data_IF_439932723515
#
_entry.id   IF_439932723515
#
_cell.length_a   1.000
_cell.length_b   1.000
_cell.length_c   1.000
_cell.angle_alpha   90.00
_cell.angle_beta   90.00
_cell.angle_gamma   90.00
#
_symmetry.space_group_name_H-M   'P 1'
#
loop_
_entity.id
_entity.type
_entity.pdbx_description
1 polymer ?
#
# COMPACT_ATOMS: atom_id res chain seq x y z
N UNK A 1 -18.59 -3.24 5.12
CA UNK A 1 -17.30 -3.01 6.52
C UNK A 1 -17.86 -2.59 8.46
N UNK A 2 -18.05 -1.14 8.03
CA UNK A 2 -18.35 -0.51 9.03
C UNK A 2 -19.21 -1.39 10.14
N UNK A 3 -20.26 -2.24 9.42
CA UNK A 3 -21.53 -2.89 9.64
C UNK A 3 -21.16 -4.42 10.64
N UNK A 4 -19.71 -4.47 10.05
CA UNK A 4 -19.11 -5.61 10.12
C UNK A 4 -17.90 -5.88 11.67
N UNK A 5 -17.60 -4.69 11.10
CA UNK A 5 -16.43 -3.62 12.70
C UNK A 5 -17.00 -3.05 13.57
N UNK A 6 -18.73 -2.93 13.50
CA UNK A 6 -19.14 -1.76 14.65
C UNK A 6 -18.77 -1.84 16.32
N UNK A 7 -18.67 -3.31 16.56
CA UNK A 7 -17.77 -3.91 17.61
C UNK A 7 -16.77 -3.25 18.21
N UNK A 8 -16.02 -3.97 17.14
CA UNK A 8 -14.35 -2.90 17.40
C UNK A 8 -14.05 -1.45 17.57
N UNK A 9 -14.82 -0.68 16.30
CA UNK A 9 -14.90 0.66 16.34
C UNK A 9 -15.48 1.33 17.04
N UNK A 10 -16.55 0.81 17.79
CA UNK A 10 -16.89 1.57 19.32
C UNK A 10 -16.07 0.88 20.49
N UNK A 11 -15.42 0.03 20.74
CA UNK A 11 -14.62 -0.31 21.47
C UNK A 11 -13.55 0.25 21.94
N UNK A 12 -13.11 0.73 19.97
CA UNK A 12 -12.12 1.89 20.26
C UNK A 12 -12.66 3.68 20.44
N UNK A 13 -13.42 3.39 20.14
CA UNK A 13 -13.86 4.87 20.53
C UNK A 13 -13.97 5.52 21.92
N UNK A 14 -13.85 4.64 22.84
CA UNK A 14 -13.50 4.85 24.23
C UNK A 14 -12.14 5.98 24.71
N UNK A 15 -11.15 5.39 23.45
CA UNK A 15 -9.72 5.86 23.53
C UNK A 15 -9.74 6.81 22.81
N UNK A 16 -10.14 7.13 21.05
CA UNK A 16 -9.78 7.96 20.44
C UNK A 16 -10.29 9.00 20.04
N UNK A 17 -10.60 9.62 19.19
CA UNK A 17 -11.35 11.01 18.72
C UNK A 17 -12.39 10.65 17.50
N UNK A 18 -13.69 11.09 18.32
CA UNK A 18 -14.49 9.83 17.38
C UNK A 18 -14.44 10.36 15.47
N UNK A 19 -13.95 11.37 15.04
CA UNK A 19 -13.94 11.94 14.22
C UNK A 19 -12.86 10.57 13.56
N UNK A 20 -12.19 10.19 13.91
CA UNK A 20 -10.51 9.45 13.43
C UNK A 20 -11.11 7.98 12.31
N UNK A 21 -12.28 7.87 13.35
CA UNK A 21 -13.20 6.02 12.57
C UNK A 21 -14.11 6.68 11.87
N UNK A 22 -14.49 7.67 11.26
CA UNK A 22 -15.37 8.58 10.21
C UNK A 22 -14.61 8.26 8.97
N UNK A 23 -15.47 7.40 8.24
CA UNK A 23 -15.02 6.86 6.78
C UNK A 23 -15.82 7.73 6.02
N UNK A 24 -15.55 8.70 4.90
CA UNK A 24 -16.24 8.99 3.50
C UNK A 24 -15.95 8.28 2.65
N UNK A 25 -16.94 7.71 1.83
CA UNK A 25 -16.73 6.91 0.37
C UNK A 25 -16.89 7.85 -0.64
N UNK A 26 -16.15 8.22 -1.77
CA UNK A 26 -16.34 8.93 -2.65
C UNK A 26 -16.48 8.10 -3.72
N UNK A 27 -17.48 7.42 -4.05
CA UNK A 27 -17.89 7.13 -5.81
C UNK A 27 -17.27 7.71 -6.84
N UNK A 28 -16.85 7.36 -7.94
CA UNK A 28 -16.76 7.46 -9.31
C UNK A 28 -16.23 6.27 -9.96
N UNK A 29 -16.79 6.72 -11.62
CA UNK A 29 -17.07 5.85 -12.75
C UNK A 29 -15.69 5.41 -12.84
N UNK A 30 -14.89 4.04 -12.87
CA UNK A 30 -13.67 3.19 -12.96
C UNK A 30 -13.45 3.06 -14.65
N UNK A 31 -14.56 3.79 -15.84
CA UNK A 31 -14.35 3.65 -16.93
C UNK A 31 -13.73 4.61 -17.39
N UNK A 32 -14.00 5.94 -16.41
CA UNK A 32 -13.80 7.51 -16.96
C UNK A 32 -12.22 7.38 -16.81
N UNK A 33 -11.58 8.69 -17.61
CA UNK A 33 -10.40 9.13 -16.54
C UNK A 33 -11.37 10.43 -16.44
N UNK A 34 -10.49 10.99 -15.62
CA UNK A 34 -11.33 12.35 -14.79
C UNK A 34 -10.58 12.65 -13.56
N UNK A 35 -10.30 14.14 -13.18
CA UNK A 35 -10.37 14.68 -11.92
C UNK A 35 -11.33 13.94 -10.71
N UNK A 36 -10.70 13.34 -9.73
CA UNK A 36 -11.49 12.63 -8.48
C UNK A 36 -11.43 13.30 -7.10
N UNK A 37 -9.86 14.21 -6.80
CA UNK A 37 -9.64 15.16 -6.06
C UNK A 37 -8.76 16.24 -6.26
N UNK A 38 -9.41 17.73 -6.08
CA UNK A 38 -8.80 18.72 -6.31
C UNK A 38 -8.66 19.86 -5.05
N UNK A 39 -7.72 19.19 -3.85
CA UNK A 39 -8.05 20.27 -2.46
C UNK A 39 -6.67 20.05 -2.14
N UNK A 40 -6.09 21.67 -1.27
CA UNK A 40 -5.08 21.88 -1.21
C UNK A 40 -3.74 22.28 -1.53
N UNK A 41 -3.89 22.28 -3.17
CA UNK A 41 -2.87 22.15 -4.08
C UNK A 41 -2.85 20.98 -4.15
N UNK A 42 -3.48 19.36 -3.85
CA UNK A 42 -3.01 18.49 -4.87
C UNK A 42 -4.77 17.75 -5.67
N UNK A 43 -3.75 17.17 -6.60
CA UNK A 43 -4.87 16.86 -7.80
C UNK A 43 -4.57 15.94 -8.25
N UNK A 44 -6.01 14.46 -7.44
CA UNK A 44 -5.88 13.34 -8.39
C UNK A 44 -6.70 13.43 -8.95
N UNK A 45 -6.20 12.72 -10.34
CA UNK A 45 -6.90 11.83 -11.70
C UNK A 45 -6.45 10.83 -11.31
N UNK A 46 -8.10 9.89 -11.47
CA UNK A 46 -7.90 8.36 -12.28
C UNK A 46 -8.00 8.01 -13.43
N UNK A 47 -7.64 6.80 -14.06
CA UNK A 47 -7.71 6.66 -15.02
C UNK A 47 -7.86 5.29 -15.25
N UNK A 48 -8.60 4.43 -16.38
CA UNK A 48 -8.83 2.79 -16.35
C UNK A 48 -7.53 2.21 -15.82
N UNK A 49 -7.70 1.08 -15.38
CA UNK A 49 -6.52 0.13 -15.32
C UNK A 49 -7.05 -0.67 -15.96
N UNK A 50 -6.19 -2.25 -16.83
CA UNK A 50 -7.03 -3.42 -17.20
C UNK A 50 -6.71 -4.52 -16.68
N UNK A 51 -6.89 -5.39 -15.78
CA UNK A 51 -6.62 -6.60 -14.99
C UNK A 51 -8.06 -7.80 -15.01
N UNK A 52 -7.95 -8.45 -14.95
CA UNK A 52 -8.46 -9.99 -14.78
C UNK A 52 -10.43 -9.46 -14.24
N UNK A 53 -10.92 -8.59 -13.84
CA UNK A 53 -12.09 -7.89 -13.46
C UNK A 53 -11.68 -6.83 -13.48
N UNK A 54 -13.44 -6.09 -14.41
CA UNK A 54 -14.02 -4.43 -14.46
C UNK A 54 -13.60 -4.35 -12.58
N UNK A 55 -13.03 -3.20 -12.56
CA UNK A 55 -13.05 -1.70 -11.91
C UNK A 55 -11.22 -1.35 -11.64
N UNK A 56 -10.35 -2.06 -11.77
CA UNK A 56 -9.36 -1.68 -11.40
C UNK A 56 -8.82 0.30 -12.13
N UNK A 57 -8.27 0.44 -11.39
CA UNK A 57 -7.70 2.26 -11.69
C UNK A 57 -6.70 2.91 -11.35
N UNK A 58 -5.87 3.26 -12.75
CA UNK A 58 -4.68 4.02 -11.81
C UNK A 58 -4.72 5.57 -11.36
N UNK A 59 -3.64 5.82 -11.12
CA UNK A 59 -3.77 7.53 -10.43
C UNK A 59 -2.62 8.08 -10.95
N UNK A 60 -2.65 9.47 -10.92
CA UNK A 60 -2.01 10.39 -11.41
C UNK A 60 -2.06 11.24 -10.18
N UNK A 61 -1.43 11.56 -9.15
CA UNK A 61 -1.06 12.85 -8.74
C UNK A 61 -0.07 14.19 -9.02
N UNK A 62 -0.67 15.22 -8.19
CA UNK A 62 -0.43 16.49 -9.04
C UNK A 62 0.09 17.28 -7.42
N UNK A 63 0.66 17.66 -7.61
CA UNK A 63 1.51 18.82 -6.21
C UNK A 63 2.98 19.56 -6.48
N UNK A 64 2.85 20.58 -6.53
CA UNK A 64 3.79 21.55 -6.04
C UNK A 64 4.91 21.33 -7.36
N UNK A 65 4.13 21.60 -8.58
CA UNK A 65 4.86 21.14 -9.44
C UNK A 65 5.56 19.69 -10.22
N UNK A 66 5.14 19.22 -9.40
CA UNK A 66 5.68 17.13 -9.35
C UNK A 66 4.30 16.85 -9.79
N UNK A 67 4.84 15.42 -10.24
CA UNK A 67 3.65 14.33 -10.37
C UNK A 67 4.55 12.59 -10.43
N UNK A 68 3.48 12.83 -9.50
CA UNK A 68 3.51 10.87 -9.19
C UNK A 68 2.68 10.12 -9.88
N UNK A 69 2.75 8.78 -10.44
CA UNK A 69 2.03 7.62 -11.07
C UNK A 69 1.68 6.23 -10.41
N UNK A 70 0.94 6.16 -10.27
CA UNK A 70 0.62 4.83 -9.81
C UNK A 70 0.12 3.59 -10.42
N UNK A 71 0.47 2.85 -11.13
CA UNK A 71 -0.15 2.09 -12.03
C UNK A 71 -1.30 0.93 -11.38
N UNK A 72 -1.10 0.45 -9.93
CA UNK A 72 -2.04 -0.79 -9.73
C UNK A 72 -1.59 -1.88 -10.51
N UNK A 73 -2.37 -3.26 -9.98
CA UNK A 73 -1.90 -4.09 -11.01
C UNK A 73 -2.82 -4.31 -12.50
N UNK A 74 -2.39 -3.88 -13.22
CA UNK A 74 -2.58 -3.75 -14.53
C UNK A 74 -1.86 -4.58 -15.86
N UNK A 75 -2.18 -5.16 -16.64
CA UNK A 75 -1.41 -5.43 -18.11
C UNK A 75 -1.29 -3.73 -18.68
N UNK A 76 -0.02 -4.02 -19.57
CA UNK A 76 -0.08 -2.75 -20.31
C UNK A 76 -1.38 -2.20 -21.10
N UNK A 77 -0.76 -0.82 -20.68
CA UNK A 77 -2.26 -0.14 -21.32
C UNK A 77 -2.38 1.28 -22.16
N UNK A 78 -2.96 1.82 -22.96
CA UNK A 78 -3.14 3.58 -23.08
C UNK A 78 -2.81 4.59 -22.73
N UNK A 79 -3.84 4.17 -21.97
CA UNK A 79 -4.31 5.21 -20.70
C UNK A 79 -3.00 4.97 -19.93
N UNK A 80 -2.26 4.18 -18.93
CA UNK A 80 -1.42 4.24 -18.45
C UNK A 80 -0.07 5.34 -19.01
N UNK A 81 0.45 4.84 -20.27
CA UNK A 81 1.23 5.24 -21.18
C UNK A 81 0.88 7.29 -21.43
N UNK A 82 -0.27 7.61 -21.31
CA UNK A 82 -0.68 8.59 -21.36
C UNK A 82 -0.31 9.77 -20.64
N UNK A 83 -0.90 9.35 -18.94
CA UNK A 83 -0.87 9.80 -18.06
C UNK A 83 0.12 9.80 -16.99
N UNK A 84 1.20 8.55 -17.09
CA UNK A 84 2.65 8.62 -16.59
C UNK A 84 3.15 8.65 -17.80
N UNK A 85 3.16 9.53 -18.84
CA UNK A 85 3.93 10.84 -19.67
C UNK A 85 5.18 11.70 -19.19
N UNK A 86 6.43 11.61 -18.97
CA UNK A 86 7.70 12.70 -18.23
C UNK A 86 7.33 13.08 -17.04
N UNK A 87 6.67 11.73 -15.72
CA UNK A 87 6.30 11.85 -14.76
C UNK A 87 7.10 11.92 -13.71
N UNK A 88 7.62 12.60 -12.64
CA UNK A 88 8.43 12.53 -12.05
C UNK A 88 8.76 11.10 -11.41
N UNK A 89 7.59 10.46 -10.74
CA UNK A 89 7.76 8.91 -10.35
C UNK A 89 6.73 8.47 -10.83
N UNK A 90 7.25 6.90 -11.01
CA UNK A 90 6.34 6.42 -11.67
C UNK A 90 6.32 4.78 -11.33
N UNK A 91 5.08 4.70 -10.41
CA UNK A 91 5.09 2.80 -9.71
C UNK A 91 4.22 2.40 -10.41
N UNK A 92 4.83 1.33 -10.82
CA UNK A 92 4.19 0.03 -11.80
C UNK A 92 4.67 -0.95 -11.50
N UNK A 93 3.40 -2.50 -11.25
CA UNK A 93 3.59 -3.26 -11.52
C UNK A 93 5.04 -4.28 -12.50
N UNK A 94 6.02 -4.94 -12.20
CA UNK A 94 6.69 -5.28 -12.63
C UNK A 94 6.42 -7.02 -12.28
N UNK A 95 5.78 -7.97 -12.80
CA UNK A 95 5.06 -8.88 -12.17
C UNK A 95 6.28 -10.29 -12.96
N UNK A 96 6.13 -11.40 -12.82
CA UNK A 96 6.73 -12.58 -13.05
C UNK A 96 6.65 -12.72 -14.60
N UNK A 97 7.97 -13.41 -14.81
CA UNK A 97 7.93 -13.84 -16.39
C UNK A 97 6.81 -15.13 -16.23
N UNK A 98 6.03 -15.61 -17.49
CA UNK A 98 5.95 -16.68 -17.35
C UNK A 98 6.89 -18.33 -16.61
N UNK A 99 8.10 -18.17 -17.61
CA UNK A 99 9.26 -19.35 -17.01
C UNK A 99 9.14 -19.30 -15.42
N UNK A 100 9.53 -17.80 -14.99
CA UNK A 100 9.57 -17.88 -13.37
C UNK A 100 8.36 -18.05 -12.78
N UNK A 101 6.86 -17.59 -13.51
CA UNK A 101 5.66 -18.47 -12.62
C UNK A 101 5.54 -20.14 -12.76
N UNK A 102 6.03 -20.74 -13.77
CA UNK A 102 6.29 -22.04 -14.06
C UNK A 102 8.03 -23.02 -12.96
N UNK A 103 8.61 -22.02 -12.71
CA UNK A 103 9.50 -22.64 -12.03
C UNK A 103 9.03 -22.79 -10.31
N UNK A 104 8.19 -21.63 -10.01
CA UNK A 104 8.32 -20.83 -8.73
C UNK A 104 7.12 -21.57 -8.11
N UNK A 105 6.13 -21.46 -9.16
CA UNK A 105 4.69 -22.29 -8.45
C UNK A 105 4.13 -23.11 -9.16
N UNK A 106 4.60 -24.30 -10.12
CA UNK A 106 4.07 -25.03 -10.71
C UNK A 106 2.98 -24.87 -11.64
N UNK A 107 3.14 -23.54 -12.14
CA UNK A 107 1.98 -23.12 -12.96
C UNK A 107 1.63 -23.59 -13.93
N UNK A 108 0.32 -24.67 -14.82
CA UNK A 108 0.78 -24.74 -16.19
C UNK A 108 1.17 -24.02 -17.39
N UNK A 109 1.92 -24.01 -18.27
CA UNK A 109 2.34 -22.82 -19.24
C UNK A 109 1.14 -21.68 -19.72
N UNK A 110 0.07 -22.51 -19.73
CA UNK A 110 -0.87 -21.84 -20.59
C UNK A 110 -1.21 -20.61 -19.54
N UNK A 111 -1.68 -21.32 -18.61
CA UNK A 111 -2.23 -20.14 -17.21
C UNK A 111 -0.94 -19.56 -16.66
N UNK A 112 0.26 -19.82 -16.82
CA UNK A 112 1.38 -18.74 -16.75
C UNK A 112 1.76 -17.70 -17.59
N UNK A 113 1.33 -17.93 -19.02
CA UNK A 113 1.41 -17.08 -20.42
C UNK A 113 0.01 -16.26 -19.86
N UNK A 114 -0.86 -17.10 -19.52
CA UNK A 114 -2.68 -15.87 -19.22
C UNK A 114 -2.07 -14.99 -17.95
N UNK A 115 -1.94 -14.99 -17.06
CA UNK A 115 -1.41 -14.65 -16.45
C UNK A 115 -0.18 -13.66 -16.04
N UNK A 116 1.08 -13.67 -16.58
CA UNK A 116 2.11 -13.08 -16.58
C UNK A 116 2.03 -12.32 -17.38
N UNK A 117 1.18 -12.31 -19.01
CA UNK A 117 1.38 -11.67 -20.47
C UNK A 117 0.22 -10.91 -20.51
N UNK A 118 -1.42 -11.44 -20.27
CA UNK A 118 -2.34 -11.08 -20.25
C UNK A 118 -3.13 -10.12 -19.22
N UNK A 119 -3.22 -10.75 -17.96
CA UNK A 119 -3.72 -9.56 -16.49
C UNK A 119 -2.70 -9.03 -15.89
N UNK A 120 -1.42 -9.26 -16.27
CA UNK A 120 -0.16 -8.66 -15.30
C UNK A 120 0.66 -7.99 -16.60
N UNK A 121 1.76 -6.72 -15.59
CA UNK A 121 2.95 -6.45 -16.91
C UNK A 121 4.26 -7.31 -16.64
N UNK A 122 4.89 -7.94 -17.64
CA UNK A 122 5.81 -8.41 -17.08
C UNK A 122 7.44 -7.65 -17.38
N UNK A 123 8.26 -8.25 -16.87
CA UNK A 123 9.61 -7.35 -16.36
C UNK A 123 10.07 -6.50 -17.98
N UNK A 124 9.93 -7.21 -19.12
CA UNK A 124 10.41 -6.48 -20.40
C UNK A 124 8.79 -5.93 -20.62
N UNK A 125 8.10 -5.81 -20.62
CA UNK A 125 6.48 -5.13 -20.81
C UNK A 125 6.55 -3.85 -20.08
N UNK A 126 7.46 -3.86 -18.69
CA UNK A 126 7.29 -3.19 -17.73
C UNK A 126 8.89 -1.68 -17.87
N UNK A 127 9.61 -2.62 -18.36
CA UNK A 127 10.75 -1.78 -19.40
C UNK A 127 10.53 -1.28 -21.12
N UNK A 128 9.63 -1.83 -21.51
CA UNK A 128 9.31 -0.92 -22.46
C UNK A 128 8.13 0.07 -22.07
N UNK A 129 7.35 -0.07 -21.68
CA UNK A 129 6.17 1.29 -20.84
C UNK A 129 7.45 2.37 -20.28
N UNK A 130 7.87 1.99 -19.70
CA UNK A 130 9.35 2.84 -18.51
C UNK A 130 9.84 3.81 -19.81
N UNK A 131 10.30 3.15 -20.90
CA UNK A 131 11.24 3.97 -22.30
C UNK A 131 10.02 4.56 -22.82
N UNK A 132 8.53 4.14 -22.97
CA UNK A 132 7.99 5.05 -23.99
C UNK A 132 7.57 6.07 -22.56
N UNK A 133 7.30 5.89 -21.62
CA UNK A 133 6.36 7.35 -20.61
C UNK A 133 7.92 7.95 -19.65
N UNK A 134 9.28 7.59 -20.71
CA UNK A 134 10.26 8.14 -20.10
C UNK A 134 10.05 9.21 -18.81
N UNK A 135 10.03 8.42 -17.10
CA UNK A 135 9.89 9.07 -16.09
C UNK A 135 11.09 9.44 -15.67
N UNK A 136 11.33 10.64 -14.82
CA UNK A 136 12.34 10.88 -14.48
C UNK A 136 12.74 9.67 -13.25
N UNK A 137 11.86 8.52 -12.53
CA UNK A 137 12.32 7.50 -11.73
C UNK A 137 11.04 6.75 -12.25
N UNK A 138 11.84 5.50 -12.54
CA UNK A 138 10.66 4.38 -12.63
C UNK A 138 11.13 3.38 -11.12
N UNK A 139 9.79 2.82 -11.08
CA UNK A 139 9.78 1.69 -9.72
C UNK A 139 8.83 0.97 -10.29
N UNK A 140 9.20 -0.53 -9.87
CA UNK A 140 8.85 -1.80 -10.22
C UNK A 140 8.32 -2.44 -8.86
N UNK A 141 7.38 -3.11 -8.82
CA UNK A 141 6.86 -3.61 -7.70
C UNK A 141 6.15 -4.99 -8.39
N UNK A 142 5.46 -5.86 -7.42
CA UNK A 142 4.61 -6.77 -7.58
C UNK A 142 5.80 -8.05 -7.97
N UNK A 143 6.69 -8.33 -7.38
CA UNK A 143 7.46 -9.23 -7.56
C UNK A 143 7.67 -10.01 -5.86
N UNK A 144 8.46 -11.11 -5.84
CA UNK A 144 9.32 -11.80 -4.61
C UNK A 144 10.58 -11.19 -4.92
N UNK A 145 11.01 -10.59 -3.86
CA UNK A 145 12.31 -10.38 -3.72
C UNK A 145 13.38 -11.34 -3.01
N UNK A 146 13.02 -12.61 -3.43
CA UNK A 146 14.10 -12.97 -3.40
C UNK A 146 14.94 -13.01 -4.22
N UNK A 147 16.69 -12.85 -3.99
CA UNK A 147 17.86 -12.95 -4.72
C UNK A 147 17.80 -13.25 -6.13
N UNK A 148 17.53 -14.35 -6.45
CA UNK A 148 17.56 -15.36 -7.46
C UNK A 148 16.26 -14.23 -8.19
N UNK A 149 15.17 -14.27 -8.11
CA UNK A 149 14.33 -13.79 -8.75
C UNK A 149 14.74 -12.20 -8.73
N UNK A 150 14.86 -11.54 -8.00
CA UNK A 150 15.02 -9.83 -8.00
C UNK A 150 15.97 -9.74 -8.99
N UNK A 151 17.18 -10.33 -9.29
CA UNK A 151 18.18 -9.80 -10.06
C UNK A 151 17.62 -10.54 -11.57
N UNK A 152 16.96 -11.81 -11.72
CA UNK A 152 16.21 -11.75 -13.22
C UNK A 152 15.30 -11.18 -13.79
N UNK A 153 14.71 -10.33 -12.99
CA UNK A 153 13.44 -9.21 -13.05
C UNK A 153 14.40 -7.90 -13.71
N UNK A 154 15.49 -7.73 -12.47
CA UNK A 154 16.18 -6.28 -12.88
C UNK A 154 17.04 -6.87 -14.35
N UNK A 155 17.41 -8.06 -14.54
CA UNK A 155 17.97 -7.96 -15.99
C UNK A 155 17.01 -8.11 -17.05
N UNK A 156 15.94 -8.58 -17.18
CA UNK A 156 14.70 -8.80 -17.41
C UNK A 156 14.57 -6.93 -17.87
N UNK A 157 14.37 -6.73 -17.09
CA UNK A 157 13.94 -5.11 -17.42
C UNK A 157 15.00 -3.87 -17.94
N UNK A 158 16.49 -4.31 -17.31
CA UNK A 158 17.17 -4.05 -18.09
C UNK A 158 17.67 -4.27 -19.81
N UNK A 159 17.11 -5.21 -20.10
CA UNK A 159 17.14 -5.45 -21.13
C UNK A 159 16.16 -4.73 -22.57
N UNK A 160 15.33 -3.88 -21.84
CA UNK A 160 13.79 -3.11 -22.82
C UNK A 160 14.09 -1.62 -22.14
N UNK A 161 14.59 -1.17 -20.91
CA UNK A 161 14.48 0.02 -19.94
C UNK A 161 16.14 0.55 -19.33
N UNK A 162 17.21 1.15 -19.80
CA UNK A 162 18.29 1.56 -19.15
C UNK A 162 17.93 3.06 -18.50
N UNK A 163 16.94 3.59 -18.09
CA UNK A 163 16.96 4.96 -17.72
C UNK A 163 16.58 4.30 -16.05
N UNK A 164 16.99 6.09 -14.93
CA UNK A 164 16.89 5.35 -13.46
C UNK A 164 15.84 4.13 -13.39
N UNK A 165 15.79 3.53 -11.91
CA UNK A 165 14.73 2.44 -11.49
C UNK A 165 15.46 2.00 -10.54
N UNK A 166 13.91 1.80 -9.83
CA UNK A 166 13.89 1.02 -8.16
C UNK A 166 13.13 -0.05 -8.54
N UNK A 167 13.79 -1.26 -8.23
CA UNK A 167 13.27 -2.90 -8.10
C UNK A 167 12.29 -2.45 -6.35
N UNK A 168 11.01 -1.74 -5.96
CA UNK A 168 11.21 -1.52 -4.65
C UNK A 168 10.78 -3.08 -3.77
N UNK A 169 11.01 -2.67 -2.40
CA UNK A 169 11.22 -3.66 -1.48
C UNK A 169 10.15 -3.30 -0.38
N UNK A 170 10.04 -3.49 0.37
CA UNK A 170 9.09 -3.05 1.77
C UNK A 170 10.03 -2.22 2.11
N UNK A 171 9.09 -1.14 3.32
CA UNK A 171 9.93 0.48 3.24
C UNK A 171 11.10 1.53 2.39
N UNK A 172 10.75 0.90 1.50
CA UNK A 172 12.07 1.99 0.22
C UNK A 172 11.02 3.22 -0.09
N UNK A 173 11.83 4.06 0.14
CA UNK A 173 11.59 5.64 0.58
C UNK A 173 12.24 6.53 -0.76
N UNK A 174 11.02 7.14 -2.12
CA UNK A 174 11.30 8.09 -2.79
C UNK A 174 11.53 9.27 -2.05
N UNK A 175 12.49 10.02 -2.13
CA UNK A 175 12.83 11.70 -1.58
C UNK A 175 12.68 12.64 -3.20
N UNK A 176 11.71 13.10 -3.95
CA UNK A 176 11.52 13.60 -5.09
C UNK A 176 11.77 15.25 -4.68
N UNK A 177 13.17 15.31 -5.22
CA UNK A 177 13.24 16.99 -4.95
C UNK A 177 13.31 18.11 -6.35
N UNK A 178 13.78 19.37 -6.42
CA UNK A 178 14.33 20.03 -8.09
C UNK A 178 15.17 19.46 -8.72
N UNK A 179 16.19 18.56 -7.98
CA UNK A 179 17.72 18.54 -8.13
C UNK A 179 17.75 17.42 -8.86
N UNK A 180 17.37 15.85 -7.44
CA UNK A 180 17.41 14.63 -7.48
C UNK A 180 16.21 13.44 -6.84
N UNK A 181 16.02 12.68 -7.45
CA UNK A 181 15.10 11.35 -6.51
C UNK A 181 16.52 10.52 -5.81
N UNK A 182 15.80 11.01 -4.21
CA UNK A 182 17.13 9.98 -3.38
C UNK A 182 15.92 8.85 -2.82
N UNK A 183 16.72 7.69 -3.51
CA UNK A 183 16.32 6.06 -2.91
C UNK A 183 17.04 5.41 -1.47
N UNK A 184 16.17 5.45 -0.64
CA UNK A 184 16.37 5.24 0.63
C UNK A 184 15.53 3.65 1.43
N UNK A 185 15.96 2.91 1.88
CA UNK A 185 15.12 2.23 2.88
C UNK A 185 14.86 2.77 4.24
N UNK A 186 13.49 3.01 4.37
CA UNK A 186 13.43 3.44 6.51
C UNK A 186 13.70 1.84 7.08
N UNK A 187 14.46 2.67 7.94
CA UNK A 187 14.84 1.59 9.01
C UNK A 187 13.25 1.43 10.36
N UNK A 188 12.96 0.85 10.47
CA UNK A 188 11.52 0.90 11.67
C UNK A 188 12.25 0.36 12.50
N UNK A 189 12.41 1.26 13.90
CA UNK A 189 12.97 0.28 15.27
C UNK A 189 11.94 -0.47 16.13
N UNK A 190 11.82 -1.49 16.24
CA UNK A 190 11.10 -2.58 16.80
C UNK A 190 10.37 -1.73 18.09
N UNK A 191 10.83 0.07 18.46
CA UNK A 191 10.43 0.28 19.58
C UNK A 191 9.31 1.56 19.11
N UNK A 192 8.87 2.07 17.85
CA UNK A 192 7.92 2.48 17.54
C UNK A 192 6.64 2.39 18.64
N UNK A 193 6.43 2.12 19.21
CA UNK A 193 4.95 2.70 20.27
C UNK A 193 3.66 4.07 19.25
N UNK A 194 2.64 4.27 19.18
CA UNK A 194 2.24 5.12 18.61
C UNK A 194 2.39 6.16 19.32
N UNK A 195 3.04 7.52 19.24
CA UNK A 195 3.19 8.38 19.59
C UNK A 195 1.65 8.88 19.78
N UNK A 196 1.26 9.40 20.51
CA UNK A 196 -0.37 10.26 20.84
C UNK A 196 -1.16 9.33 21.40
N UNK A 197 -1.08 9.05 22.30
CA UNK A 197 -1.78 8.69 23.40
C UNK A 197 -2.32 10.37 23.97
N UNK A 198 -3.46 10.34 23.22
CA UNK A 198 -4.68 11.18 23.31
C UNK A 198 -4.96 11.38 25.49
N UNK A 199 -4.64 12.51 26.07
CA UNK A 199 -5.36 12.52 27.14
C UNK A 199 -6.64 11.65 27.43
N UNK A 200 -7.79 11.72 26.07
CA UNK A 200 -8.33 10.78 26.16
C UNK A 200 -8.55 9.59 26.33
N UNK A 201 -7.51 8.80 25.90
CA UNK A 201 -7.21 7.15 26.20
C UNK A 201 -6.31 7.60 27.92
N UNK A 202 -6.09 8.23 28.36
CA UNK A 202 -5.73 7.83 29.87
C UNK A 202 -6.80 8.16 30.56
N UNK A 203 -7.80 9.02 30.15
CA UNK A 203 -8.58 9.49 31.55
C UNK A 203 -10.13 8.82 31.24
N UNK A 204 -10.37 8.15 30.02
CA UNK A 204 -11.29 7.01 29.64
C UNK A 204 -11.88 5.83 30.78
N UNK A 205 -12.90 6.13 30.88
CA UNK A 205 -13.40 5.15 32.64
C UNK A 205 -13.75 3.96 31.18
N UNK A 206 -13.02 3.06 31.68
CA UNK A 206 -13.56 1.60 31.10
C UNK A 206 -14.12 0.96 32.17
N UNK A 207 -15.23 0.20 31.71
CA UNK A 207 -15.67 -0.81 32.32
C UNK A 207 -15.27 -2.31 31.92
N UNK A 208 -14.34 -3.67 32.34
CA UNK A 208 -14.53 -4.31 32.37
C UNK A 208 -15.57 -5.23 31.47
N UNK A 209 -15.39 -6.06 30.71
CA UNK A 209 -16.54 -7.05 29.83
C UNK A 209 -17.24 -8.05 31.18
N UNK A 210 -18.56 -7.72 31.34
CA UNK A 210 -19.23 -8.83 31.96
C UNK A 210 -18.55 -9.78 32.09
N UNK A 211 -18.13 -10.78 30.93
CA UNK A 211 -17.89 -12.03 30.62
C UNK A 211 -16.61 -12.03 31.36
N UNK A 212 -15.42 -11.08 31.70
CA UNK A 212 -14.18 -10.97 32.15
C UNK A 212 -14.46 -11.52 34.00
N UNK A 213 -15.51 -10.45 34.52
CA UNK A 213 -15.42 -10.82 36.03
C UNK A 213 -15.44 -11.93 36.47
N UNK A 214 -15.71 -13.37 36.09
CA UNK A 214 -15.87 -14.50 36.61
C UNK A 214 -14.01 -14.96 36.56
N UNK A 215 -13.61 -14.76 35.20
CA UNK A 215 -12.41 -15.42 34.85
C UNK A 215 -11.39 -14.51 35.02
N UNK A 216 -10.98 -13.12 35.48
CA UNK A 216 -9.81 -12.98 35.93
C UNK A 216 -9.14 -13.28 37.14
N UNK A 217 -8.24 -14.01 37.27
CA UNK A 217 -7.57 -14.64 38.50
C UNK A 217 -6.88 -13.28 38.92
N UNK A 218 -7.35 -13.37 40.25
CA UNK A 218 -7.07 -11.95 41.29
C UNK A 218 -5.33 -12.15 41.94
N UNK A 219 -4.82 -13.57 41.63
CA UNK A 219 -3.87 -14.21 42.06
C UNK A 219 -2.49 -13.94 41.06
N UNK A 220 -3.00 -13.60 39.61
CA UNK A 220 -2.27 -13.58 38.71
C UNK A 220 -2.01 -12.01 38.47
N UNK A 221 -2.73 -11.35 38.33
CA UNK A 221 -3.02 -10.14 38.21
C UNK A 221 -2.69 -9.21 39.32
N UNK A 222 -2.73 -10.04 40.60
CA UNK A 222 -2.39 -8.83 41.93
C UNK A 222 -0.97 -8.61 42.00
N UNK A 223 -0.72 -7.49 41.67
CA UNK A 223 0.32 -6.54 42.36
C UNK A 223 1.78 -7.22 42.06
N UNK A 224 2.30 -7.46 41.04
CA UNK A 224 3.61 -7.26 40.62
C UNK A 224 4.21 -6.03 40.05
N UNK A 225 3.06 -4.81 39.93
CA UNK A 225 3.56 -3.47 39.51
C UNK A 225 3.76 -2.60 40.39
N UNK A 226 4.47 -2.37 41.25
CA UNK A 226 4.76 -0.95 42.06
C UNK A 226 4.56 0.15 41.49
N UNK A 227 3.53 0.07 42.95
CA UNK A 227 2.65 1.54 42.67
C UNK A 227 0.45 1.25 42.09
N UNK A 228 0.62 -0.26 41.72
CA UNK A 228 -0.43 -0.25 41.13
C UNK A 228 -1.38 -1.27 42.08
N UNK A 229 -2.61 -0.26 42.53
CA UNK A 229 -3.76 -1.11 43.06
C UNK A 229 -4.44 -1.78 42.54
N UNK A 230 -4.74 -2.75 41.77
CA UNK A 230 -5.98 -3.00 41.58
C UNK A 230 -7.28 -2.44 41.99
N UNK A 231 -8.40 -2.04 40.77
CA UNK A 231 -9.52 -1.77 41.39
C UNK A 231 -10.44 -2.77 42.09
N UNK A 232 -11.04 -2.52 43.49
CA UNK A 232 -12.16 -3.88 44.29
C UNK A 232 -12.53 -3.99 42.79
N UNK A 233 -12.62 -5.89 42.52
CA UNK A 233 -13.57 -6.58 41.39
C UNK A 233 -15.03 -6.07 42.41
N UNK A 234 -15.82 -5.61 41.66
CA UNK A 234 -17.21 -5.58 41.61
C UNK A 234 -17.92 -6.55 42.61
N UNK A 235 -18.67 -6.59 43.57
CA UNK A 235 -18.53 -7.89 44.49
C UNK A 235 -20.05 -8.10 43.52
N UNK A 236 -20.55 -9.60 43.47
CA UNK A 236 -21.29 -10.19 42.74
C UNK A 236 -22.88 -9.79 43.75
#
# INVERSE_FOLDING_TARGET
>A
MVEVWAWDIEGRRTGFPISGGKVIAHEFDFRTEGVIYDENGVKISSFPAIHILDGPVSFRLEWNGRSFVFGGDSSPNKWFVKYAKDAELVVHECFFTPDQLQRLLETPRPAAIMISAYIHTTPDAFGKIMSAVKPRHAVGYHFWTFHDIYNEVLETVRSTYDGPLTLAEDMTVWNVTDEQVVVREAIVTDDVAPTGTTQAYRTAKREPPEVAKDWISPDINAGKWEGYTPPPLPKP
#
